data_IF_518889402998
#
_entry.id   IF_518889402998
#
_cell.length_a   1.000
_cell.length_b   1.000
_cell.length_c   1.000
_cell.angle_alpha   90.00
_cell.angle_beta   90.00
_cell.angle_gamma   90.00
#
_symmetry.space_group_name_H-M   'P 1'
#
loop_
_entity.id
_entity.type
_entity.pdbx_description
1 polymer ?
#
# COMPACT_ATOMS: atom_id res chain seq x y z
N UNK A 1 -14.56 14.06 -5.38
CA UNK A 1 -13.19 13.26 -5.45
C UNK A 1 -12.56 13.41 -3.73
N UNK A 2 -12.35 14.37 -3.30
CA UNK A 2 -11.39 14.63 -2.10
C UNK A 2 -12.22 14.22 -1.03
N UNK A 3 -13.22 14.35 -0.91
CA UNK A 3 -13.66 14.17 0.55
C UNK A 3 -14.65 12.32 0.49
N UNK A 4 -14.80 11.92 -0.53
CA UNK A 4 -15.24 10.13 -0.79
C UNK A 4 -13.10 9.61 -0.45
N UNK A 5 -12.25 10.12 -1.07
CA UNK A 5 -11.22 9.84 -0.53
C UNK A 5 -11.13 9.84 1.02
N UNK A 6 -11.17 10.81 1.77
CA UNK A 6 -10.82 11.14 3.12
C UNK A 6 -11.96 10.17 3.49
N UNK A 7 -12.66 10.13 3.39
CA UNK A 7 -14.17 9.02 3.74
C UNK A 7 -13.67 7.59 3.62
N UNK A 8 -13.27 6.90 2.98
CA UNK A 8 -12.50 6.03 2.14
C UNK A 8 -11.17 5.34 3.00
N UNK A 9 -10.39 6.22 3.02
CA UNK A 9 -8.89 6.26 4.35
C UNK A 9 -9.06 6.50 5.68
N UNK A 10 -10.39 7.06 6.29
CA UNK A 10 -11.20 6.62 7.37
C UNK A 10 -11.12 5.63 7.40
N UNK A 11 -12.25 4.76 6.53
CA UNK A 11 -12.67 3.63 6.98
C UNK A 11 -11.63 2.34 6.76
N UNK A 12 -10.64 2.68 5.67
CA UNK A 12 -9.55 1.90 5.34
C UNK A 12 -8.45 2.13 6.99
N UNK A 13 -8.17 3.28 7.34
CA UNK A 13 -7.42 2.59 8.83
C UNK A 13 -7.98 1.93 9.82
N UNK A 14 -9.41 2.27 9.52
CA UNK A 14 -10.20 1.27 11.22
C UNK A 14 -9.85 0.15 10.41
N UNK A 15 -9.97 -0.19 9.38
CA UNK A 15 -10.04 -1.83 8.62
C UNK A 15 -8.12 -2.54 9.31
N UNK A 16 -7.06 -1.58 9.12
CA UNK A 16 -6.19 -1.79 9.56
C UNK A 16 -5.70 -2.26 10.37
N UNK A 17 -6.03 -1.07 11.44
CA UNK A 17 -5.98 -1.44 12.97
C UNK A 17 -6.78 -2.94 13.44
N UNK A 18 -7.64 -3.06 13.27
CA UNK A 18 -8.63 -4.61 13.19
C UNK A 18 -7.65 -5.81 12.57
N UNK A 19 -6.66 -5.86 12.00
CA UNK A 19 -5.68 -6.88 11.20
C UNK A 19 -4.62 -6.65 11.03
N UNK A 20 -4.19 -5.99 12.51
CA UNK A 20 -2.65 -5.65 12.77
C UNK A 20 -1.93 -7.23 13.67
N UNK A 21 -1.11 -7.28 13.28
CA UNK A 21 -0.59 -8.80 12.87
C UNK A 21 -0.69 -9.81 12.28
N UNK A 22 -1.63 -9.57 11.21
CA UNK A 22 -2.57 -10.72 10.45
C UNK A 22 -2.53 -9.65 8.89
N UNK A 23 -1.88 -8.59 8.49
CA UNK A 23 -1.17 -7.84 7.46
C UNK A 23 -0.05 -8.38 7.02
N UNK A 24 -0.28 -7.93 5.92
CA UNK A 24 1.16 -7.72 4.90
C UNK A 24 1.17 -6.89 3.99
N UNK A 25 2.52 -6.68 3.66
CA UNK A 25 2.80 -5.43 2.97
C UNK A 25 3.56 -5.73 1.85
N UNK A 26 3.36 -5.27 0.93
CA UNK A 26 4.42 -5.31 -0.75
C UNK A 26 4.56 -4.17 -1.41
N UNK A 27 6.04 -3.78 -1.30
CA UNK A 27 6.59 -2.60 -2.14
C UNK A 27 7.02 -2.81 -3.25
N UNK A 28 6.11 -2.38 -4.31
CA UNK A 28 6.26 -2.92 -5.78
C UNK A 28 7.34 -1.67 -6.03
N UNK A 29 8.61 -1.91 -6.66
CA UNK A 29 9.66 -1.20 -6.87
C UNK A 29 9.67 -1.22 -8.86
N UNK A 30 9.16 -0.49 -9.54
CA UNK A 30 9.98 -0.56 -10.91
C UNK A 30 10.25 0.97 -11.59
N UNK A 31 11.73 0.85 -12.06
CA UNK A 31 11.73 1.94 -13.35
C UNK A 31 10.90 2.04 -14.41
N UNK A 32 10.73 3.69 -14.35
CA UNK A 32 9.82 4.07 -15.94
C UNK A 32 10.96 4.61 -16.82
N UNK A 33 10.94 3.88 -17.93
CA UNK A 33 11.50 3.98 -19.34
C UNK A 33 11.99 5.56 -20.09
N UNK A 34 10.47 6.30 -19.67
CA UNK A 34 9.78 7.54 -19.90
C UNK A 34 10.65 8.53 -18.93
N UNK A 35 11.29 8.24 -17.56
CA UNK A 35 12.23 9.49 -16.40
C UNK A 35 13.36 8.89 -16.22
N UNK A 36 14.11 8.92 -16.84
CA UNK A 36 15.45 8.44 -16.65
C UNK A 36 15.79 8.43 -15.22
N UNK A 37 16.29 7.70 -14.56
CA UNK A 37 16.15 7.47 -12.77
C UNK A 37 14.61 7.66 -11.76
N UNK A 38 14.03 7.08 -12.84
CA UNK A 38 12.80 7.83 -11.96
C UNK A 38 12.32 6.29 -11.55
N UNK A 39 12.05 6.03 -10.07
CA UNK A 39 11.54 4.86 -9.43
C UNK A 39 10.67 4.95 -8.79
N UNK A 40 9.33 4.07 -9.26
CA UNK A 40 7.51 4.16 -8.72
C UNK A 40 7.70 3.16 -8.11
N UNK A 41 8.21 3.62 -5.86
CA UNK A 41 7.79 2.52 -5.38
C UNK A 41 5.86 2.57 -4.78
N UNK A 42 5.24 1.29 -4.86
CA UNK A 42 3.84 1.58 -4.69
C UNK A 42 4.04 0.63 -3.17
N UNK A 43 3.12 0.73 -1.99
CA UNK A 43 3.45 0.40 -0.94
C UNK A 43 1.82 -0.11 -1.27
N UNK A 44 1.54 -1.84 -1.58
CA UNK A 44 0.05 -2.36 -0.96
C UNK A 44 -0.07 -2.77 0.11
N UNK A 45 -0.82 -2.71 0.79
CA UNK A 45 -1.21 -3.50 2.11
C UNK A 45 -2.50 -4.85 1.65
N UNK A 46 -1.84 -5.84 2.67
CA UNK A 46 -2.63 -7.03 1.64
C UNK A 46 -3.17 -7.69 2.92
N UNK A 47 -4.62 -8.30 3.28
CA UNK A 47 -5.17 -9.17 4.29
C UNK A 47 -6.03 -9.80 4.18
N UNK A 48 -6.36 -10.68 4.84
CA UNK A 48 -8.03 -12.14 5.11
C UNK A 48 -8.62 -11.19 5.76
N UNK A 49 -9.97 -11.01 5.32
CA UNK A 49 -11.27 -10.68 6.33
C UNK A 49 -12.35 -12.32 5.90
N UNK A 50 -12.80 -12.57 7.17
CA UNK A 50 -13.91 -13.18 7.25
C UNK A 50 -15.27 -12.45 7.13
N UNK A 51 -16.15 -13.16 5.88
CA UNK A 51 -17.43 -12.37 5.59
C UNK A 51 -18.12 -13.39 6.87
N UNK A 52 -19.11 -12.68 7.79
CA UNK A 52 -19.52 -13.35 8.51
C UNK A 52 -21.07 -14.12 8.28
N UNK A 53 -21.54 -13.14 7.37
CA UNK A 53 -22.70 -14.20 6.46
C UNK A 53 -22.91 -15.49 5.80
N UNK A 54 -21.46 -15.41 5.37
CA UNK A 54 -21.25 -16.49 4.22
C UNK A 54 -19.83 -17.50 4.46
N UNK A 55 -19.51 -17.10 6.08
CA UNK A 55 -18.41 -17.87 6.35
C UNK A 55 -16.82 -17.68 5.35
N UNK A 56 -17.14 -17.21 4.35
CA UNK A 56 -16.10 -17.22 3.46
C UNK A 56 -14.93 -15.90 3.83
N UNK A 57 -13.35 -16.77 3.59
CA UNK A 57 -12.30 -16.01 3.85
C UNK A 57 -12.54 -14.95 2.28
N UNK A 58 -12.34 -13.87 2.79
CA UNK A 58 -11.93 -12.60 1.43
C UNK A 58 -10.54 -12.29 1.59
N UNK A 59 -9.93 -11.96 0.36
CA UNK A 59 -8.53 -10.89 0.35
C UNK A 59 -9.31 -9.87 0.40
N UNK A 60 -8.11 -8.91 1.00
CA UNK A 60 -8.68 -7.83 1.10
C UNK A 60 -6.64 -6.81 0.30
N UNK A 61 -7.25 -5.95 -0.15
CA UNK A 61 -6.01 -5.40 -1.02
C UNK A 61 -5.98 -3.53 -1.06
N UNK A 62 -4.91 -2.96 -0.20
CA UNK A 62 -5.25 -1.41 -0.36
C UNK A 62 -3.87 -0.72 -0.69
N UNK A 63 -3.97 0.18 -2.00
CA UNK A 63 -2.69 0.77 -2.27
C UNK A 63 -2.19 1.84 -1.32
N UNK A 64 -2.00 1.63 -0.17
CA UNK A 64 -1.70 2.82 0.50
C UNK A 64 -0.98 4.12 0.42
N UNK A 65 0.64 4.02 -0.62
CA UNK A 65 1.02 4.85 -1.44
C UNK A 65 1.47 4.77 -2.74
N UNK A 66 2.03 5.80 -3.16
CA UNK A 66 2.69 5.97 -5.00
C UNK A 66 3.62 6.93 -4.50
N UNK A 67 4.82 6.84 -4.35
CA UNK A 67 5.92 7.78 -4.71
C UNK A 67 6.90 7.91 -5.89
N UNK A 68 7.29 9.48 -6.02
CA UNK A 68 8.22 9.30 -7.34
C UNK A 68 9.92 9.79 -6.64
N UNK A 69 10.66 8.57 -6.84
CA UNK A 69 11.57 8.53 -6.20
C UNK A 69 12.78 8.86 -7.39
N UNK A 70 13.07 10.41 -7.38
CA UNK A 70 14.36 10.30 -8.59
C UNK A 70 16.22 10.33 -8.16
N UNK A 71 16.52 9.72 -9.58
CA UNK A 71 18.04 9.84 -9.54
C UNK A 71 18.26 8.21 -8.89
N UNK A 72 19.60 7.63 -8.28
CA UNK A 72 19.84 7.09 -7.78
C UNK A 72 19.92 6.29 -6.18
N UNK A 73 19.05 5.19 -6.22
CA UNK A 73 18.25 4.82 -4.96
C UNK A 73 19.70 4.13 -4.28
N UNK A 74 19.76 3.56 -3.02
CA UNK A 74 20.07 2.70 -1.93
C UNK A 74 18.59 1.45 -1.43
N UNK A 75 19.02 0.35 -0.82
CA UNK A 75 18.21 -0.02 0.11
C UNK A 75 17.82 0.88 0.93
N UNK A 76 18.62 1.70 1.73
CA UNK A 76 18.21 2.38 2.88
C UNK A 76 17.72 3.64 2.43
N UNK A 77 17.48 4.80 1.00
CA UNK A 77 16.89 5.41 1.17
C UNK A 77 15.26 4.88 0.56
N UNK A 78 15.37 3.74 0.15
CA UNK A 78 14.01 3.32 -0.51
C UNK A 78 13.23 2.52 1.11
N UNK A 79 13.84 2.12 2.17
CA UNK A 79 13.54 1.60 3.21
C UNK A 79 12.96 2.92 3.84
N UNK A 80 13.82 4.00 3.88
CA UNK A 80 13.49 5.14 4.77
C UNK A 80 11.90 5.96 4.03
N UNK A 81 11.73 5.50 2.61
CA UNK A 81 10.77 5.83 1.93
C UNK A 81 9.25 4.94 2.23
N UNK A 82 9.35 3.98 2.73
CA UNK A 82 8.35 2.93 3.46
C UNK A 82 8.09 2.80 4.25
N UNK A 83 9.06 2.90 5.41
CA UNK A 83 8.89 2.01 6.95
C UNK A 83 9.22 3.89 7.46
#
# INVERSE_FOLDING_TARGET
IIQAWKDYFTILKIDLVSVVGDISFTANIWSSDSCLWTHIPTLTAHWITEILQSQSLQPRLALLTFHCIHGRHTGLSLAHTIL
#
